data_IF_068017937834
#
_entry.id   IF_068017937834
#
_cell.length_a   1.000
_cell.length_b   1.000
_cell.length_c   1.000
_cell.angle_alpha   90.00
_cell.angle_beta   90.00
_cell.angle_gamma   90.00
#
_symmetry.space_group_name_H-M   'P 1'
#
loop_
_entity.id
_entity.type
_entity.pdbx_description
1 polymer ?
#
# COMPACT_ATOMS: atom_id res chain seq x y z
N UNK A 1 -4.80 -14.75 -2.43
CA UNK A 1 -4.00 -15.34 -1.56
C UNK A 1 -2.27 -15.22 -1.29
N UNK A 2 -1.42 -14.13 -2.16
CA UNK A 2 -0.42 -14.06 -2.40
C UNK A 2 0.33 -13.77 -1.42
N UNK A 3 -0.25 -12.63 -0.38
CA UNK A 3 0.59 -11.55 0.39
C UNK A 3 0.52 -12.41 1.76
N UNK A 4 -0.97 -12.84 1.82
CA UNK A 4 -0.87 -14.20 3.16
C UNK A 4 0.35 -14.81 3.23
N UNK A 5 0.45 -15.91 1.75
CA UNK A 5 1.33 -16.70 2.03
C UNK A 5 3.00 -16.25 1.83
N UNK A 6 2.84 -14.88 1.62
CA UNK A 6 4.23 -14.56 1.21
C UNK A 6 4.69 -13.60 3.00
N UNK A 7 4.17 -13.51 4.11
CA UNK A 7 3.75 -13.07 5.28
C UNK A 7 4.24 -14.19 6.21
N UNK A 8 3.56 -15.43 5.72
CA UNK A 8 3.19 -16.57 6.58
C UNK A 8 4.67 -17.21 6.29
N UNK A 9 5.25 -17.46 4.90
CA UNK A 9 6.45 -17.63 4.41
C UNK A 9 7.64 -16.68 5.04
N UNK A 10 7.58 -15.47 5.61
CA UNK A 10 8.54 -14.74 6.48
C UNK A 10 8.24 -14.96 7.79
N UNK A 11 6.83 -15.32 8.63
CA UNK A 11 7.22 -15.48 9.98
C UNK A 11 7.79 -17.36 9.98
N UNK A 12 7.52 -18.12 9.01
CA UNK A 12 7.82 -19.20 9.20
C UNK A 12 9.63 -19.03 9.35
N UNK A 13 10.02 -18.17 8.58
CA UNK A 13 11.44 -18.43 8.21
C UNK A 13 12.41 -17.08 9.14
N UNK A 14 11.46 -16.84 10.59
CA UNK A 14 11.95 -15.27 11.24
C UNK A 14 12.63 -14.26 10.40
N UNK A 15 11.84 -14.04 8.95
CA UNK A 15 12.68 -13.11 8.41
C UNK A 15 11.96 -11.99 8.78
N UNK A 16 12.75 -10.74 8.91
CA UNK A 16 12.30 -9.41 8.74
C UNK A 16 11.44 -9.07 7.61
N UNK A 17 10.48 -8.46 7.62
CA UNK A 17 8.98 -8.96 6.06
C UNK A 17 8.02 -7.73 6.52
N UNK A 18 8.29 -6.27 5.86
CA UNK A 18 7.19 -5.85 5.96
C UNK A 18 6.62 -4.88 4.74
N UNK A 19 4.91 -4.28 4.87
CA UNK A 19 3.92 -4.58 3.57
C UNK A 19 3.86 -2.79 4.31
N UNK A 20 3.73 -1.77 3.60
CA UNK A 20 2.86 -0.83 4.09
C UNK A 20 1.72 -0.45 2.86
N UNK A 21 0.84 -0.44 3.16
CA UNK A 21 -0.31 -0.44 2.42
C UNK A 21 -1.37 1.09 2.49
N UNK A 22 -1.07 2.06 1.50
CA UNK A 22 -1.55 3.82 1.19
C UNK A 22 -2.86 3.15 0.47
N UNK A 23 -4.22 3.88 0.95
CA UNK A 23 -5.26 3.73 0.60
C UNK A 23 -6.31 5.20 0.43
N UNK A 24 -7.34 5.40 -0.21
CA UNK A 24 -7.87 6.40 -0.19
C UNK A 24 -9.22 6.02 1.04
N UNK A 25 -9.16 6.92 2.04
CA UNK A 25 -9.80 6.76 3.31
C UNK A 25 -11.12 7.00 3.15
N UNK A 26 -11.95 7.53 1.54
CA UNK A 26 -12.84 7.12 1.13
C UNK A 26 -12.76 7.26 -0.50
N UNK A 27 -13.63 5.93 -1.16
CA UNK A 27 -13.89 5.94 -1.97
C UNK A 27 -14.02 7.28 -2.86
N UNK A 28 -13.66 7.66 -4.25
CA UNK A 28 -14.16 8.94 -4.70
C UNK A 28 -15.58 8.60 -5.82
N UNK A 29 -16.21 8.87 -5.21
CA UNK A 29 -17.81 8.52 -5.44
C UNK A 29 -18.55 9.37 -5.27
N UNK A 30 -19.78 10.58 -5.81
CA UNK A 30 -20.64 10.85 -4.90
C UNK A 30 -21.93 10.32 -4.84
N UNK A 31 -22.14 9.21 -5.33
CA UNK A 31 -23.17 8.44 -5.18
C UNK A 31 -22.89 7.36 -3.81
N UNK A 32 -23.45 6.81 -2.87
CA UNK A 32 -23.35 6.44 -1.28
C UNK A 32 -23.55 5.60 -1.33
N UNK A 33 -24.07 4.77 -2.67
CA UNK A 33 -24.01 3.07 -2.69
C UNK A 33 -23.10 2.33 -3.09
N UNK A 34 -22.27 3.31 -4.29
CA UNK A 34 -21.23 2.88 -4.99
C UNK A 34 -19.86 2.74 -3.93
N UNK A 35 -19.97 3.92 -3.37
CA UNK A 35 -18.79 4.01 -1.77
C UNK A 35 -19.38 2.84 -0.71
N UNK A 36 -20.63 2.45 -0.56
CA UNK A 36 -20.67 1.47 0.62
C UNK A 36 -20.23 0.11 -0.47
N UNK A 37 -20.89 -0.57 -1.62
CA UNK A 37 -20.13 -1.77 -2.49
C UNK A 37 -18.56 -1.23 -2.24
N UNK A 38 -18.01 -0.62 -2.47
CA UNK A 38 -16.24 -0.46 -2.75
C UNK A 38 -15.47 -0.52 -0.88
N UNK A 39 -16.58 0.12 -0.60
CA UNK A 39 -16.17 -0.46 1.07
C UNK A 39 -16.44 -1.53 1.61
N UNK A 40 -17.56 -2.16 0.98
CA UNK A 40 -18.29 -3.52 1.65
C UNK A 40 -16.51 -4.65 0.74
N UNK A 41 -16.20 -4.86 -0.41
CA UNK A 41 -15.06 -5.00 -0.77
C UNK A 41 -13.86 -4.78 -0.35
N UNK A 42 -13.47 -3.69 0.18
CA UNK A 42 -12.12 -3.40 0.63
C UNK A 42 -12.07 -4.21 2.56
N UNK A 43 -13.55 -3.93 3.25
CA UNK A 43 -13.34 -4.83 3.95
C UNK A 43 -13.25 -6.06 4.13
N UNK A 44 -13.63 -6.68 2.95
CA UNK A 44 -14.09 -7.99 2.98
C UNK A 44 -12.72 -8.53 2.42
N UNK A 45 -11.56 -7.64 2.21
CA UNK A 45 -10.37 -8.54 1.51
C UNK A 45 -9.48 -8.03 2.64
N UNK A 46 -9.51 -7.04 3.40
CA UNK A 46 -8.15 -7.21 4.48
C UNK A 46 -9.11 -7.29 6.23
N UNK A 47 -10.25 -7.03 6.40
CA UNK A 47 -10.63 -7.54 7.62
C UNK A 47 -11.75 -8.69 7.62
N UNK A 48 -12.93 -8.62 7.05
CA UNK A 48 -13.65 -9.06 6.90
C UNK A 48 -14.13 -10.47 6.36
N UNK A 49 -15.07 -11.43 7.46
CA UNK A 49 -14.98 -12.47 6.57
C UNK A 49 -13.41 -13.08 6.88
N UNK A 50 -14.21 -14.88 6.88
CA UNK A 50 -12.72 -16.38 6.91
C UNK A 50 -11.81 -15.70 6.19
N UNK A 51 -12.16 -15.57 4.65
CA UNK A 51 -11.18 -15.53 3.76
C UNK A 51 -10.16 -14.11 3.80
N UNK A 52 -10.57 -12.91 4.46
CA UNK A 52 -9.47 -12.00 4.95
C UNK A 52 -8.50 -11.71 5.02
N UNK A 53 -7.38 -11.49 4.85
CA UNK A 53 -5.86 -11.10 4.93
C UNK A 53 -5.76 -11.33 6.86
N UNK A 54 -6.54 -10.52 7.44
CA UNK A 54 -5.96 -10.09 8.86
C UNK A 54 -6.74 -11.63 9.45
N UNK A 55 -8.01 -11.88 9.15
CA UNK A 55 -8.26 -13.38 9.81
C UNK A 55 -7.61 -14.24 9.16
N UNK A 56 -6.84 -14.53 8.62
CA UNK A 56 -5.62 -15.68 7.94
C UNK A 56 -5.09 -15.68 8.91
N UNK A 57 -4.10 -14.76 8.44
CA UNK A 57 -2.92 -14.53 9.46
C UNK A 57 -3.23 -14.87 11.04
N UNK A 58 -4.47 -13.86 12.05
CA UNK A 58 -5.31 -14.28 12.82
C UNK A 58 -4.98 -16.43 13.09
N UNK A 59 -5.75 -16.66 12.16
CA UNK A 59 -5.70 -18.54 12.24
C UNK A 59 -4.38 -19.21 12.14
N UNK A 60 -3.70 -18.10 11.41
CA UNK A 60 -2.12 -18.94 11.14
C UNK A 60 -1.33 -18.34 13.20
N UNK A 61 -2.15 -17.88 13.94
CA UNK A 61 -1.51 -17.11 14.70
C UNK A 61 0.10 -16.43 14.31
N UNK A 62 -0.04 -15.62 13.18
CA UNK A 62 0.72 -14.71 12.68
C UNK A 62 0.36 -12.80 13.10
N UNK A 63 1.08 -12.19 14.09
CA UNK A 63 0.60 -11.08 14.66
C UNK A 63 0.95 -10.20 13.36
N UNK A 64 -0.59 -9.69 12.99
CA UNK A 64 -0.39 -9.17 11.23
C UNK A 64 0.32 -7.19 11.57
N UNK A 65 0.41 -6.96 12.90
CA UNK A 65 0.86 -5.57 13.11
C UNK A 65 2.34 -5.71 12.96
N UNK A 66 3.05 -7.15 12.88
CA UNK A 66 4.64 -7.27 13.07
C UNK A 66 4.87 -6.92 11.35
N UNK A 67 3.90 -7.18 10.33
CA UNK A 67 4.01 -7.70 8.81
C UNK A 67 3.37 -6.46 7.80
N UNK A 68 2.50 -5.73 8.31
CA UNK A 68 1.61 -5.20 7.81
C UNK A 68 0.96 -3.92 8.25
N UNK A 69 1.00 -2.72 7.70
CA UNK A 69 0.28 -1.70 8.08
C UNK A 69 -0.65 -0.87 7.12
N UNK A 70 -1.90 -0.87 7.03
CA UNK A 70 -2.53 0.35 6.30
C UNK A 70 -2.59 1.69 6.75
N UNK A 71 -2.64 3.08 5.65
CA UNK A 71 -2.89 4.18 5.88
C UNK A 71 -3.08 4.98 5.33
N UNK A 72 -4.33 5.66 5.46
CA UNK A 72 -4.85 6.78 4.58
C UNK A 72 -4.38 7.77 4.34
N UNK A 73 -4.33 9.21 3.94
CA UNK A 73 -3.78 10.35 3.92
C UNK A 73 -4.89 11.35 4.23
N UNK A 74 -4.94 12.45 5.50
CA UNK A 74 -5.42 13.31 5.37
C UNK A 74 -4.99 14.85 5.50
N UNK A 75 -5.13 16.23 5.22
CA UNK A 75 -4.38 17.38 4.95
C UNK A 75 -5.12 17.97 6.25
N UNK A 76 -5.12 19.30 6.43
CA UNK A 76 -5.82 20.30 7.06
C UNK A 76 -4.80 21.66 6.92
N UNK A 77 -6.10 22.91 6.78
CA UNK A 77 -5.58 24.16 6.12
C UNK A 77 -6.98 25.40 6.74
N UNK A 78 -6.25 27.07 6.67
CA UNK A 78 -7.21 27.71 6.89
C UNK A 78 -8.06 28.09 5.66
N UNK A 79 -9.09 27.93 6.03
CA UNK A 79 -9.70 28.57 4.72
C UNK A 79 -10.89 29.42 5.11
N UNK A 80 -10.61 31.10 4.63
CA UNK A 80 -11.64 31.95 5.54
C UNK A 80 -11.54 32.05 6.90
N UNK A 81 -10.29 31.91 7.65
CA UNK A 81 -10.04 31.76 8.92
C UNK A 81 -10.95 31.03 9.76
N UNK A 82 -11.32 29.59 9.48
CA UNK A 82 -11.65 28.69 9.62
C UNK A 82 -10.68 27.42 9.35
N UNK A 83 -10.48 26.72 10.56
CA UNK A 83 -9.48 25.45 10.24
C UNK A 83 -10.62 23.89 9.51
N UNK A 84 -10.34 24.13 8.42
CA UNK A 84 -10.31 22.55 7.69
C UNK A 84 -10.02 21.34 7.41
N UNK A 85 -10.52 20.41 7.19
CA UNK A 85 -9.81 19.06 7.17
C UNK A 85 -10.60 18.62 5.94
N UNK A 86 -9.06 18.10 4.82
CA UNK A 86 -9.85 17.27 3.66
C UNK A 86 -8.84 16.07 3.84
N UNK A 87 -9.73 14.76 2.98
CA UNK A 87 -8.94 13.95 2.19
C UNK A 87 -8.05 14.11 1.37
N UNK A 88 -6.55 13.75 1.47
CA UNK A 88 -5.67 13.50 -0.19
C UNK A 88 -6.33 12.05 -0.46
N UNK A 89 -6.88 12.17 -1.89
CA UNK A 89 -7.49 11.25 -2.44
C UNK A 89 -6.02 10.61 -3.18
N UNK A 90 -5.92 9.33 -2.62
CA UNK A 90 -4.96 8.29 -2.78
C UNK A 90 -5.48 7.70 -4.10
N UNK A 91 -5.14 8.08 -5.30
CA UNK A 91 -5.40 7.22 -6.94
C UNK A 91 -3.92 6.55 -7.35
N UNK A 92 -3.34 6.62 -6.75
CA UNK A 92 -1.81 6.12 -7.30
C UNK A 92 -2.01 4.68 -7.54
N UNK A 93 -1.51 3.69 -8.73
CA UNK A 93 -1.51 2.53 -8.34
C UNK A 93 0.11 1.78 -8.78
N UNK A 94 0.72 1.96 -7.35
CA UNK A 94 2.71 1.93 -7.37
C UNK A 94 2.77 0.68 -6.22
N UNK A 95 3.34 0.12 -6.55
CA UNK A 95 4.03 -1.18 -5.74
C UNK A 95 5.52 -0.69 -6.12
N UNK A 96 6.17 -0.78 -4.88
CA UNK A 96 7.64 -0.74 -4.32
C UNK A 96 8.38 -2.11 -4.16
N UNK A 97 8.93 -2.63 -4.45
CA UNK A 97 9.62 -3.59 -4.06
C UNK A 97 10.93 -3.95 -3.67
N UNK A 98 11.36 -3.98 -2.43
CA UNK A 98 12.89 -4.08 -1.52
C UNK A 98 13.65 -2.87 -2.21
N UNK A 99 13.26 -2.08 -2.49
CA UNK A 99 13.84 -0.78 -3.04
C UNK A 99 14.94 -1.44 -4.25
N UNK A 100 14.16 -2.03 -5.04
CA UNK A 100 15.05 -2.40 -6.63
C UNK A 100 14.05 -2.57 -7.58
N UNK A 101 12.64 -3.11 -7.21
CA UNK A 101 11.50 -2.62 -8.43
C UNK A 101 10.80 -2.03 -8.15
N UNK A 102 9.94 -1.64 -9.01
CA UNK A 102 8.38 -1.08 -8.71
C UNK A 102 7.48 -1.17 -9.84
N UNK A 103 6.48 -1.56 -9.63
CA UNK A 103 5.29 -1.29 -10.95
C UNK A 103 4.22 -0.05 -10.37
N UNK A 104 4.44 0.32 -11.83
CA UNK A 104 3.76 1.63 -12.19
C UNK A 104 2.38 1.74 -13.27
N UNK A 105 1.32 2.34 -13.00
CA UNK A 105 0.33 2.24 -14.47
C UNK A 105 -1.14 2.62 -14.09
N UNK A 106 -1.89 1.99 -15.09
CA UNK A 106 -3.63 2.58 -14.08
C UNK A 106 -4.14 1.76 -13.56
N UNK A 107 -3.69 0.25 -13.86
CA UNK A 107 -4.55 -1.21 -13.21
C UNK A 107 -4.62 -0.47 -11.90
N UNK A 108 -5.81 -0.59 -11.08
CA UNK A 108 -6.07 -1.14 -9.52
C UNK A 108 -5.94 -2.46 -9.34
N UNK A 109 -6.18 -2.66 -7.71
CA UNK A 109 -5.94 -4.18 -6.85
C UNK A 109 -7.38 -4.41 -7.12
N UNK A 110 -7.99 -5.09 -8.19
CA UNK A 110 -9.33 -5.25 -7.89
C UNK A 110 -9.33 -6.32 -9.24
N UNK A 111 -10.91 -7.11 -9.18
CA UNK A 111 -10.98 -7.83 -10.86
C UNK A 111 -11.14 -7.47 -12.07
N UNK A 112 -11.36 -5.61 -12.02
CA UNK A 112 -11.58 -5.08 -13.10
C UNK A 112 -10.71 -5.00 -14.10
N UNK A 113 -9.47 -4.18 -13.32
CA UNK A 113 -8.36 -3.93 -13.97
C UNK A 113 -7.83 -5.22 -13.86
N UNK A 114 -7.48 -6.53 -13.09
CA UNK A 114 -6.48 -7.36 -13.11
C UNK A 114 -6.66 -8.64 -13.83
N UNK A 115 -8.25 -8.95 -13.93
CA UNK A 115 -8.47 -9.95 -14.94
C UNK A 115 -8.30 -10.06 -16.24
N UNK A 116 -7.94 -9.02 -17.00
CA UNK A 116 -7.64 -8.82 -18.12
C UNK A 116 -9.07 -8.75 -19.17
N UNK A 117 -10.13 -9.67 -19.14
CA UNK A 117 -10.96 -9.07 -20.15
C UNK A 117 -12.57 -7.98 -19.54
N UNK A 118 -11.95 -7.10 -18.74
CA UNK A 118 -12.84 -6.10 -18.33
C UNK A 118 -12.39 -4.62 -19.07
N UNK A 119 -11.19 -3.92 -18.32
CA UNK A 119 -10.65 -2.40 -18.65
C UNK A 119 -9.80 -3.36 -19.08
N UNK A 120 -9.52 -2.15 -20.21
CA UNK A 120 -7.82 -2.06 -20.66
C UNK A 120 -6.74 -1.68 -19.80
N UNK A 121 -5.93 -1.93 -19.60
CA UNK A 121 -4.75 -1.27 -18.89
C UNK A 121 -3.36 -1.46 -18.85
N UNK A 122 -2.68 -0.31 -18.36
CA UNK A 122 -0.78 -0.43 -18.55
C UNK A 122 -0.31 -0.15 -17.75
N UNK A 123 0.40 -1.10 -17.71
CA UNK A 123 1.50 -0.88 -16.83
C UNK A 123 3.14 -1.41 -16.86
N UNK A 124 3.51 -0.02 -16.25
CA UNK A 124 5.07 -0.17 -16.32
C UNK A 124 5.88 -0.82 -15.12
N UNK A 125 6.68 -1.88 -15.31
CA UNK A 125 8.00 -2.75 -14.16
C UNK A 125 8.87 -2.24 -14.70
N UNK A 126 9.86 -1.57 -13.61
CA UNK A 126 11.27 -0.77 -13.18
C UNK A 126 11.61 -1.71 -12.69
N UNK A 127 12.75 -2.00 -13.16
CA UNK A 127 14.30 -3.11 -12.54
C UNK A 127 15.22 -1.96 -12.51
N UNK A 128 15.64 -1.40 -11.34
CA UNK A 128 17.35 -0.92 -10.68
C UNK A 128 17.79 -1.59 -11.45
N UNK A 129 19.08 -1.16 -12.34
CA UNK A 129 20.67 -1.36 -12.97
C UNK A 129 21.55 -1.05 -11.91
N UNK A 130 21.49 0.96 -11.54
CA UNK A 130 22.22 1.10 -11.00
C UNK A 130 22.04 0.94 -9.78
N UNK A 131 22.73 0.68 -8.83
CA UNK A 131 22.82 0.64 -7.16
C UNK A 131 23.46 1.31 -6.42
N UNK A 132 22.79 1.38 -5.00
CA UNK A 132 23.64 2.21 -3.73
C UNK A 132 23.71 1.59 -3.05
N UNK A 133 24.36 1.95 -1.57
CA UNK A 133 24.59 1.50 -0.28
C UNK A 133 23.30 1.83 0.36
N UNK A 134 22.60 0.98 1.01
CA UNK A 134 21.28 1.37 1.58
C UNK A 134 21.70 0.43 3.14
N UNK A 135 20.41 0.34 3.51
CA UNK A 135 20.10 -0.27 4.75
C UNK A 135 18.97 -0.90 5.18
N UNK A 136 18.89 -1.99 5.46
CA UNK A 136 17.07 -2.39 5.37
C UNK A 136 17.40 -3.41 7.20
N UNK A 137 16.69 -3.17 8.33
CA UNK A 137 16.63 -3.30 9.24
C UNK A 137 18.39 -3.51 10.18
N UNK A 138 18.86 -1.76 9.72
CA UNK A 138 20.09 -1.70 10.42
C UNK A 138 21.47 -2.90 9.54
N UNK A 139 20.88 -3.50 8.58
CA UNK A 139 21.82 -4.31 7.75
C UNK A 139 22.49 -3.17 6.74
N UNK A 140 23.63 -3.50 5.97
CA UNK A 140 23.84 -3.21 4.99
C UNK A 140 22.99 -3.66 3.72
N UNK A 141 22.94 -3.18 2.75
CA UNK A 141 21.93 -3.62 2.18
C UNK A 141 22.14 -3.01 0.39
N UNK A 142 22.54 -3.86 -0.70
CA UNK A 142 22.50 -2.83 -2.19
C UNK A 142 21.05 -2.46 -2.79
N UNK A 143 20.80 -1.19 -2.90
CA UNK A 143 19.72 -0.99 -3.64
C UNK A 143 19.35 -0.50 -4.47
N UNK A 144 18.23 -0.71 -5.64
CA UNK A 144 18.21 0.40 -6.50
C UNK A 144 18.21 1.80 -6.32
N UNK A 145 19.12 2.90 -6.97
CA UNK A 145 18.65 4.03 -6.63
C UNK A 145 17.98 5.08 -7.62
N UNK A 146 17.17 4.27 -8.34
CA UNK A 146 15.36 5.31 -8.53
C UNK A 146 14.37 4.70 -7.78
N UNK A 147 14.66 2.93 -7.59
CA UNK A 147 13.31 2.74 -6.63
C UNK A 147 13.40 2.89 -5.16
N UNK A 148 14.85 3.16 -4.53
CA UNK A 148 15.13 3.99 -3.59
C UNK A 148 14.71 5.43 -3.13
N UNK A 149 14.96 6.00 -4.28
CA UNK A 149 14.59 7.54 -4.15
C UNK A 149 13.24 8.04 -4.16
N UNK A 150 12.32 7.19 -4.90
CA UNK A 150 11.11 7.35 -5.19
C UNK A 150 10.46 6.79 -3.63
N UNK A 151 10.81 5.62 -3.15
CA UNK A 151 10.29 5.39 -1.90
C UNK A 151 10.42 6.58 -0.84
N UNK A 152 11.60 6.89 -0.85
CA UNK A 152 12.03 8.25 0.25
C UNK A 152 11.32 9.17 0.09
N UNK A 153 11.00 9.75 -1.06
CA UNK A 153 10.54 10.80 -1.61
C UNK A 153 8.51 10.74 -0.78
N UNK A 154 8.26 9.78 -1.26
CA UNK A 154 6.88 9.22 -1.10
C UNK A 154 6.76 8.96 0.44
N UNK A 155 7.45 8.67 1.12
CA UNK A 155 8.03 8.33 2.53
C UNK A 155 7.73 9.69 3.15
N UNK A 156 8.78 10.93 2.56
CA UNK A 156 8.33 12.22 3.02
C UNK A 156 6.81 12.44 2.74
N UNK A 157 6.16 12.75 2.16
CA UNK A 157 5.08 13.19 1.39
C UNK A 157 4.08 12.18 2.49
N UNK A 158 4.43 10.95 2.98
CA UNK A 158 3.48 10.70 4.22
C UNK A 158 3.46 10.36 5.34
N UNK A 159 5.10 10.72 5.68
CA UNK A 159 5.67 11.29 7.25
C UNK A 159 5.77 12.42 7.50
N UNK A 160 5.65 13.40 6.60
CA UNK A 160 5.43 15.28 6.69
C UNK A 160 4.14 15.51 7.87
N UNK A 161 3.33 14.38 7.48
CA UNK A 161 2.29 14.11 8.59
C UNK A 161 2.23 14.28 10.46
N UNK A 162 3.79 13.89 10.48
CA UNK A 162 4.41 13.64 11.64
C UNK A 162 5.46 14.43 12.73
N UNK A 163 5.71 15.40 11.83
CA UNK A 163 6.28 16.59 12.39
C UNK A 163 5.80 18.03 12.56
N UNK A 164 4.90 18.00 12.95
CA UNK A 164 4.43 19.29 13.89
C UNK A 164 4.19 19.15 15.00
#
# INVERSE_FOLDING_TARGET
>A
DVLFRRIERAHKNAEKFRIYVVLPLLPGFDNTNAVQAVLYFIMRSIIKGDNSLLKRLEKACIPPKDYINFFGMRHHDILMGRLVTEIIYVHSKLMIIDDRMAICGSANINDRSLVGNRDSEFCVVINDIEEEDGRFNRQPVRVGKFCSSWRKKIFEYVSYLKLH
#
